data_IF_742145260180
#
_entry.id   IF_742145260180
#
_cell.length_a   1.000
_cell.length_b   1.000
_cell.length_c   1.000
_cell.angle_alpha   90.00
_cell.angle_beta   90.00
_cell.angle_gamma   90.00
#
_symmetry.space_group_name_H-M   'P 1'
#
loop_
_entity.id
_entity.type
_entity.pdbx_description
1 polymer ?
#
# COMPACT_ATOMS: atom_id res chain seq x y z
N UNK A 1 -12.80 -3.69 2.17
CA UNK A 1 -11.76 -3.48 2.49
C UNK A 1 -12.31 -1.91 2.38
N UNK A 2 -11.72 -0.62 3.80
CA UNK A 2 -12.54 -0.03 3.47
C UNK A 2 -11.44 0.75 2.40
N UNK A 3 -11.63 2.48 1.84
CA UNK A 3 -10.37 2.94 0.98
C UNK A 3 -9.30 3.64 1.33
N UNK A 4 -9.45 3.74 2.63
CA UNK A 4 -8.64 4.24 3.76
C UNK A 4 -7.25 3.02 3.53
N UNK A 5 -7.67 1.83 3.73
CA UNK A 5 -6.77 0.54 3.77
C UNK A 5 -6.14 -0.01 2.63
N UNK A 6 -7.17 0.05 1.58
CA UNK A 6 -6.44 0.28 0.24
C UNK A 6 -5.05 0.87 -0.34
N UNK A 7 -5.32 2.48 0.08
CA UNK A 7 -4.20 2.92 -0.03
C UNK A 7 -2.84 2.98 0.87
N UNK A 8 -3.34 2.40 2.14
CA UNK A 8 -2.43 1.87 2.86
C UNK A 8 -1.50 0.93 2.18
N UNK A 9 -2.76 -0.12 1.85
CA UNK A 9 -1.86 -1.20 1.03
C UNK A 9 -1.44 -0.55 -0.37
N UNK A 10 -1.60 0.29 -0.98
CA UNK A 10 -0.50 0.67 -1.79
C UNK A 10 0.88 1.43 -1.39
N UNK A 11 0.81 2.68 -0.65
CA UNK A 11 1.90 2.87 -0.12
C UNK A 11 2.65 1.69 0.23
N UNK A 12 2.09 0.64 0.93
CA UNK A 12 3.34 -0.44 1.65
C UNK A 12 4.07 -0.95 0.50
N UNK A 13 2.92 -1.35 -1.16
CA UNK A 13 3.70 -1.77 -1.87
C UNK A 13 4.55 -1.20 -3.02
N UNK A 14 3.89 0.41 -2.80
CA UNK A 14 5.05 1.34 -3.59
C UNK A 14 6.31 1.42 -2.57
N UNK A 15 6.01 1.33 -1.56
CA UNK A 15 7.62 1.50 -0.89
C UNK A 15 8.05 0.01 -1.01
N UNK A 16 7.99 -0.83 -1.20
CA UNK A 16 8.61 -2.60 -1.87
C UNK A 16 9.53 -1.80 -2.91
N UNK A 17 8.86 -2.01 -3.76
CA UNK A 17 9.29 -1.23 -5.32
C UNK A 17 10.62 -0.12 -4.90
N UNK A 18 10.14 0.80 -4.19
CA UNK A 18 11.29 1.78 -3.73
C UNK A 18 12.55 1.27 -3.01
N UNK A 19 12.30 0.44 -1.86
CA UNK A 19 13.51 -0.05 -1.38
C UNK A 19 13.99 -0.99 -2.33
N UNK A 20 13.61 -2.04 -3.27
CA UNK A 20 14.48 -2.75 -3.86
C UNK A 20 14.82 -1.63 -5.42
N UNK A 21 14.82 -0.39 -5.42
CA UNK A 21 15.64 0.52 -6.12
C UNK A 21 14.72 0.07 -7.94
N UNK A 22 13.80 -0.42 -7.77
CA UNK A 22 12.76 -0.81 -8.92
C UNK A 22 11.59 0.43 -9.25
N UNK A 23 11.32 0.45 -10.43
CA UNK A 23 10.02 1.38 -10.90
C UNK A 23 9.49 0.00 -11.35
N UNK A 24 7.69 0.53 -10.39
CA UNK A 24 6.38 -0.53 -10.59
C UNK A 24 6.27 -0.25 -12.37
N UNK A 25 6.04 -1.21 -12.91
CA UNK A 25 6.15 -1.10 -14.47
C UNK A 25 4.28 -0.48 -14.84
N UNK A 26 4.62 0.22 -15.65
CA UNK A 26 3.13 1.01 -16.20
C UNK A 26 1.99 0.17 -16.70
N UNK A 27 1.97 -1.19 -17.17
CA UNK A 27 1.12 -2.01 -17.35
C UNK A 27 0.88 -2.66 -15.71
N UNK A 28 1.42 -2.08 -14.77
CA UNK A 28 1.48 -2.91 -14.22
C UNK A 28 0.71 -2.03 -12.62
N UNK A 29 0.83 -0.55 -12.96
CA UNK A 29 0.01 0.29 -12.09
C UNK A 29 -1.17 -0.06 -12.42
N UNK A 30 -1.93 0.20 -13.52
CA UNK A 30 -3.57 0.34 -13.68
C UNK A 30 -3.87 -1.09 -13.33
N UNK A 31 -3.26 -1.85 -13.07
CA UNK A 31 -3.94 -3.39 -12.32
C UNK A 31 -4.07 -3.34 -10.89
N UNK A 32 -3.45 -2.74 -10.24
CA UNK A 32 -2.82 -2.46 -8.64
C UNK A 32 -3.88 -1.43 -8.02
N UNK A 33 -4.41 -1.82 -7.22
CA UNK A 33 -5.84 -0.64 -6.53
C UNK A 33 -4.65 0.31 -6.07
N UNK A 34 -5.38 1.68 -6.17
CA UNK A 34 -4.74 2.91 -5.80
C UNK A 34 -3.35 3.05 -6.27
N UNK A 35 -2.61 2.28 -6.25
CA UNK A 35 -0.95 2.39 -6.50
C UNK A 35 -1.12 4.26 -7.61
N UNK A 36 -1.70 3.90 -8.77
CA UNK A 36 -2.24 5.56 -9.51
C UNK A 36 -1.90 7.11 -8.30
N UNK A 37 -2.84 6.54 -6.99
CA UNK A 37 -3.26 7.62 -6.23
C UNK A 37 -1.75 7.75 -5.67
N UNK A 38 -1.30 6.62 -4.89
CA UNK A 38 0.34 6.83 -4.42
C UNK A 38 1.30 7.44 -4.83
N UNK A 39 1.49 6.82 -6.13
CA UNK A 39 2.46 7.32 -7.28
C UNK A 39 2.13 8.86 -7.29
N UNK A 40 0.99 9.58 -7.53
CA UNK A 40 0.72 10.88 -7.66
C UNK A 40 1.14 11.53 -6.24
N UNK A 41 0.39 10.88 -5.16
CA UNK A 41 0.61 11.56 -4.02
C UNK A 41 2.01 12.13 -3.67
N UNK A 42 3.03 11.48 -3.97
CA UNK A 42 4.93 11.16 -4.00
C UNK A 42 5.42 12.09 -4.52
N UNK A 43 4.42 12.56 -5.47
CA UNK A 43 4.94 13.75 -6.76
C UNK A 43 4.76 15.45 -6.13
N UNK A 44 3.81 15.26 -5.30
CA UNK A 44 3.24 16.29 -4.68
C UNK A 44 3.76 17.10 -3.43
N UNK A 45 4.02 18.48 -3.62
CA UNK A 45 4.50 19.19 -2.56
C UNK A 45 3.45 19.35 -1.27
N UNK A 46 4.43 19.15 -0.37
CA UNK A 46 4.27 18.63 0.87
C UNK A 46 4.09 20.31 2.03
N UNK A 47 2.63 20.26 2.77
CA UNK A 47 1.64 18.94 3.06
C UNK A 47 0.91 19.05 2.02
N UNK A 48 0.24 17.76 1.46
CA UNK A 48 -0.59 17.36 0.89
C UNK A 48 -2.20 18.08 0.82
N UNK A 49 -2.79 18.58 0.02
CA UNK A 49 -4.24 19.42 -0.42
C UNK A 49 -5.49 18.64 -0.45
N UNK A 50 -6.11 18.44 0.29
CA UNK A 50 -7.66 17.86 -0.12
C UNK A 50 -8.03 18.22 -1.08
N UNK A 51 -7.97 19.60 -1.52
CA UNK A 51 -8.54 19.92 -2.97
C UNK A 51 -7.79 19.78 -3.72
N UNK A 52 -6.23 19.65 -3.80
CA UNK A 52 -5.82 18.30 -4.87
C UNK A 52 -6.17 17.12 -5.39
N UNK A 53 -6.11 16.46 -4.06
CA UNK A 53 -7.23 15.69 -3.97
C UNK A 53 -8.15 15.40 -5.20
N UNK A 54 -8.90 16.24 -4.63
CA UNK A 54 -10.70 16.66 -5.07
C UNK A 54 -10.13 16.44 -6.31
N UNK A 55 -9.52 17.15 -7.06
CA UNK A 55 -9.35 17.98 -8.68
C UNK A 55 -8.54 16.45 -8.99
N UNK A 56 -7.99 16.57 -8.59
CA UNK A 56 -6.99 15.10 -9.24
C UNK A 56 -8.20 14.34 -9.34
N UNK A 57 -8.36 13.74 -8.65
CA UNK A 57 -9.69 11.96 -8.72
C UNK A 57 -11.05 12.50 -8.86
N UNK A 58 -11.55 13.61 -8.71
CA UNK A 58 -13.21 13.69 -9.03
C UNK A 58 -14.15 13.28 -7.43
N UNK A 59 -12.90 13.45 -6.20
CA UNK A 59 -13.91 12.89 -4.87
C UNK A 59 -14.33 14.03 -4.34
N UNK A 60 -15.31 12.65 -3.91
CA UNK A 60 -16.27 13.77 -2.87
C UNK A 60 -15.31 14.30 -1.28
N UNK A 61 -15.13 14.95 -0.64
CA UNK A 61 -14.64 15.70 0.17
C UNK A 61 -14.41 14.87 1.31
N UNK A 62 -15.69 14.19 1.87
CA UNK A 62 -15.56 13.02 2.87
C UNK A 62 -14.50 11.85 2.08
N UNK A 63 -14.57 11.18 0.80
CA UNK A 63 -13.37 10.59 0.58
C UNK A 63 -11.95 11.25 0.55
N UNK A 64 -11.98 11.99 -0.03
CA UNK A 64 -10.88 12.89 -0.42
C UNK A 64 -9.95 13.14 0.99
N UNK A 65 -10.64 13.13 2.55
CA UNK A 65 -10.33 13.60 4.02
C UNK A 65 -9.50 11.58 4.38
N UNK A 66 -10.18 10.79 4.07
CA UNK A 66 -9.97 9.33 4.49
C UNK A 66 -8.87 8.77 3.51
N UNK A 67 -8.83 9.40 2.39
CA UNK A 67 -7.34 9.18 1.61
C UNK A 67 -6.21 9.90 2.27
N UNK A 68 -6.49 11.17 2.12
CA UNK A 68 -4.96 11.94 3.43
C UNK A 68 -5.21 11.45 4.22
N UNK A 69 -5.69 11.04 5.06
CA UNK A 69 -5.11 10.57 6.14
C UNK A 69 -4.42 9.62 6.33
N UNK A 70 -4.71 8.62 5.13
CA UNK A 70 -3.62 7.33 5.03
C UNK A 70 -2.51 7.56 4.09
N UNK A 71 -2.45 8.70 3.21
CA UNK A 71 -1.37 9.26 2.73
C UNK A 71 -0.42 10.25 3.49
N UNK A 72 -0.78 10.17 4.58
CA UNK A 72 0.32 11.23 5.64
C UNK A 72 1.19 10.34 5.63
N UNK A 73 1.25 8.64 5.53
CA UNK A 73 2.35 8.28 5.84
C UNK A 73 2.63 7.36 3.98
N UNK A 74 2.77 8.36 3.22
CA UNK A 74 3.10 8.33 1.45
C UNK A 74 4.62 7.70 1.49
N UNK A 75 5.38 8.33 2.53
CA UNK A 75 7.07 8.46 2.73
C UNK A 75 7.39 7.67 3.35
N UNK A 76 6.01 6.50 4.27
CA UNK A 76 6.56 6.12 5.54
C UNK A 76 5.96 4.51 5.21
N UNK A 77 6.51 3.85 4.63
CA UNK A 77 6.22 2.33 3.70
C UNK A 77 5.88 1.43 5.39
N UNK A 78 6.58 1.86 6.29
CA UNK A 78 6.46 0.82 7.50
C UNK A 78 5.52 1.23 8.40
N UNK A 79 5.16 2.21 8.87
CA UNK A 79 4.19 2.98 9.07
C UNK A 79 2.91 2.55 8.41
N UNK A 80 2.76 3.14 6.67
CA UNK A 80 1.08 1.72 6.41
C UNK A 80 1.34 0.86 6.42
N UNK A 81 2.06 -0.58 6.75
CA UNK A 81 2.06 -1.23 6.90
C UNK A 81 1.18 -1.78 8.35
N UNK A 82 1.24 -0.96 9.27
CA UNK A 82 0.89 -1.14 10.60
C UNK A 82 -0.68 -1.18 10.52
N UNK A 83 -1.24 -0.38 10.02
CA UNK A 83 -2.17 -0.05 9.09
C UNK A 83 -2.85 -1.11 8.95
N UNK A 84 -2.34 -1.95 8.46
CA UNK A 84 -3.04 -3.11 7.34
C UNK A 84 -3.44 -3.92 8.46
N UNK A 85 -4.57 -4.88 8.29
CA UNK A 85 -4.83 -6.45 8.74
C UNK A 85 -3.52 -7.66 8.68
N UNK A 86 -3.52 -8.33 9.77
CA UNK A 86 -2.21 -9.49 9.91
C UNK A 86 -2.28 -9.94 8.71
N UNK A 87 -3.56 -10.19 7.55
CA UNK A 87 -3.71 -11.32 6.93
C UNK A 87 -3.04 -11.06 5.15
N UNK A 88 -2.59 -9.49 5.41
CA UNK A 88 -2.45 -8.74 4.28
C UNK A 88 -1.76 -8.04 3.73
N UNK A 89 -0.03 -7.66 4.32
CA UNK A 89 1.01 -7.97 4.38
C UNK A 89 0.98 -8.00 2.69
N UNK A 90 1.09 -6.87 1.60
CA UNK A 90 1.71 -6.67 -0.05
C UNK A 90 2.09 -8.06 -0.73
N UNK A 91 3.38 -8.92 0.51
CA UNK A 91 4.08 -9.89 -0.09
C UNK A 91 4.36 -10.83 0.96
N UNK A 92 3.76 -10.80 2.27
CA UNK A 92 3.63 -11.94 3.10
C UNK A 92 2.98 -13.43 2.21
N UNK A 93 3.66 -13.69 1.66
CA UNK A 93 3.38 -14.71 1.32
C UNK A 93 3.55 -16.08 2.71
N UNK A 94 1.86 -16.42 3.11
CA UNK A 94 1.05 -17.18 3.51
C UNK A 94 2.61 -17.78 4.83
N UNK A 95 3.11 -17.65 5.60
CA UNK A 95 4.59 -18.38 6.49
C UNK A 95 3.75 -19.95 7.29
N UNK A 96 2.04 -19.86 6.65
CA UNK A 96 1.82 -20.84 7.69
C UNK A 96 1.96 -22.68 6.54
N UNK A 97 2.34 -22.56 5.57
CA UNK A 97 2.60 -24.21 5.31
C UNK A 97 4.03 -24.44 5.06
N UNK A 98 5.43 -23.49 5.55
CA UNK A 98 6.56 -23.66 5.16
C UNK A 98 6.70 -24.49 6.55
N UNK A 99 5.90 -24.25 7.82
CA UNK A 99 6.38 -24.94 8.80
C UNK A 99 5.61 -26.15 9.32
N UNK A 100 4.57 -26.69 8.51
CA UNK A 100 3.57 -28.03 8.19
C UNK A 100 4.87 -29.35 8.19
N UNK A 101 5.58 -28.84 7.09
CA UNK A 101 6.64 -29.66 6.09
C UNK A 101 7.81 -29.95 6.95
N UNK A 102 8.20 -29.36 7.79
CA UNK A 102 9.33 -29.61 8.77
C UNK A 102 9.64 -30.74 9.84
N UNK A 103 7.95 -31.00 10.26
CA UNK A 103 7.72 -31.52 11.30
C UNK A 103 7.25 -33.19 10.91
N UNK A 104 7.12 -33.45 9.50
CA UNK A 104 6.89 -34.99 9.12
C UNK A 104 7.88 -35.99 9.08
N UNK A 105 9.51 -35.26 9.37
CA UNK A 105 10.51 -36.11 8.96
C UNK A 105 11.38 -36.26 10.11
N UNK A 106 10.88 -36.68 10.90
CA UNK A 106 11.87 -37.66 12.24
C UNK A 106 10.47 -38.44 12.88
N UNK A 107 10.71 -39.71 12.54
CA UNK A 107 10.98 -41.20 13.64
C UNK A 107 11.13 -42.20 12.87
N UNK A 108 12.27 -42.87 13.68
CA UNK A 108 13.06 -44.29 13.87
C UNK A 108 11.91 -45.69 12.60
#
# INVERSE_FOLDING_TARGET
MTTAVMVSWAIAVVGEFDAAGRRIPENVVQLLPMVDVVLWAKEQPLPLQVDALQAQFGLSRATAYRWLAALQDVHDPAAAREKLPDDRAPFAGRPKEAQLLRGAGDRV
#
